data_IF_177002216300
#
_entry.id   IF_177002216300
#
_cell.length_a   1.000
_cell.length_b   1.000
_cell.length_c   1.000
_cell.angle_alpha   90.00
_cell.angle_beta   90.00
_cell.angle_gamma   90.00
#
_symmetry.space_group_name_H-M   'P 1'
#
loop_
_entity.id
_entity.type
_entity.pdbx_description
1 polymer ?
#
# COMPACT_ATOMS: atom_id res chain seq x y z
N UNK A 1 2.29 26.68 42.35
CA UNK A 1 3.98 26.55 42.06
C UNK A 1 4.17 25.39 41.95
N UNK A 2 4.18 24.98 40.57
CA UNK A 2 4.28 23.57 40.23
C UNK A 2 6.32 22.96 40.69
N UNK A 3 6.45 22.22 40.75
CA UNK A 3 7.48 21.33 40.35
C UNK A 3 7.43 20.71 38.16
N UNK A 4 8.28 20.75 37.74
CA UNK A 4 8.44 20.17 36.27
C UNK A 4 9.23 19.64 36.25
N UNK A 5 9.02 18.03 36.15
CA UNK A 5 9.89 16.91 35.79
C UNK A 5 9.56 15.40 35.05
N UNK A 6 8.22 15.80 34.25
CA UNK A 6 8.29 14.59 33.55
C UNK A 6 8.21 14.48 31.72
N UNK A 7 8.92 16.25 31.55
CA UNK A 7 8.92 16.51 29.93
C UNK A 7 10.08 16.12 29.22
N UNK A 8 11.26 15.37 30.25
CA UNK A 8 12.55 15.34 29.48
C UNK A 8 12.44 13.31 29.25
N UNK A 9 11.33 12.89 29.76
CA UNK A 9 11.68 11.60 29.25
C UNK A 9 11.29 10.76 28.11
N UNK A 10 10.52 11.70 27.43
CA UNK A 10 10.04 11.17 25.97
C UNK A 10 10.76 11.68 24.96
N UNK A 11 11.67 12.28 24.83
CA UNK A 11 12.11 12.83 23.71
C UNK A 11 14.04 12.34 23.70
N UNK A 12 14.32 11.33 24.64
CA UNK A 12 15.56 10.49 24.31
C UNK A 12 15.65 9.22 23.82
N UNK A 13 14.63 8.87 23.04
CA UNK A 13 14.24 6.87 22.59
C UNK A 13 13.91 7.29 21.37
N UNK A 14 13.81 8.64 20.48
CA UNK A 14 13.17 8.27 19.82
C UNK A 14 13.27 7.55 18.25
N UNK A 15 15.19 7.69 17.99
CA UNK A 15 15.33 6.73 17.02
C UNK A 15 15.16 5.47 16.65
N UNK A 16 15.03 4.86 18.09
CA UNK A 16 14.66 3.58 18.15
C UNK A 16 13.07 2.92 17.95
N UNK A 17 12.37 3.51 18.60
CA UNK A 17 10.97 4.18 18.05
C UNK A 17 10.79 3.58 17.05
N UNK A 18 11.06 5.04 15.98
CA UNK A 18 10.94 5.22 14.54
C UNK A 18 11.61 4.08 13.72
N UNK A 19 12.55 3.28 14.07
CA UNK A 19 13.45 2.29 13.21
C UNK A 19 12.29 0.91 13.81
N UNK A 20 12.11 0.65 14.75
CA UNK A 20 11.31 -0.32 14.73
C UNK A 20 9.65 -0.17 14.69
N UNK A 21 8.89 1.27 14.75
CA UNK A 21 7.96 1.27 13.71
C UNK A 21 8.26 1.20 11.86
N UNK A 22 9.24 1.39 11.98
CA UNK A 22 9.18 1.16 10.43
C UNK A 22 9.19 -0.19 9.44
N UNK A 23 10.06 -0.85 10.78
CA UNK A 23 10.24 -2.24 10.46
C UNK A 23 9.08 -3.09 10.68
N UNK A 24 7.85 -2.92 11.91
CA UNK A 24 6.99 -3.21 12.24
C UNK A 24 5.82 -2.98 10.57
N UNK A 25 5.74 -1.99 10.20
CA UNK A 25 4.89 -1.84 8.68
C UNK A 25 5.32 -2.67 8.07
N UNK A 26 7.13 -3.27 7.47
CA UNK A 26 7.30 -3.36 6.31
C UNK A 26 7.08 -5.34 6.67
N UNK A 27 7.11 -5.30 7.86
CA UNK A 27 7.06 -7.41 8.07
C UNK A 27 5.62 -7.63 8.21
N UNK A 28 4.93 -6.56 8.72
CA UNK A 28 3.52 -6.39 8.57
C UNK A 28 2.99 -6.56 7.06
N UNK A 29 3.67 -6.13 6.24
CA UNK A 29 3.20 -6.34 4.32
C UNK A 29 4.07 -7.60 3.95
N UNK A 30 5.29 -8.24 4.55
CA UNK A 30 5.35 -9.15 4.23
C UNK A 30 4.50 -10.46 4.78
N UNK A 31 4.19 -10.22 5.61
CA UNK A 31 3.55 -11.48 6.34
C UNK A 31 2.56 -11.25 5.14
N UNK A 32 1.53 -10.53 4.68
CA UNK A 32 0.47 -10.45 3.36
C UNK A 32 0.84 -10.68 2.28
N UNK A 33 2.52 -9.64 1.64
CA UNK A 33 2.33 -10.30 0.57
C UNK A 33 3.27 -9.94 0.62
N UNK A 34 4.93 -11.01 0.69
CA UNK A 34 6.19 -10.70 0.48
C UNK A 34 6.78 -9.90 -0.90
N UNK A 35 5.89 -9.99 -2.44
CA UNK A 35 6.38 -9.89 -3.25
C UNK A 35 6.34 -8.66 -3.95
N UNK A 36 5.00 -7.66 -3.42
CA UNK A 36 4.78 -6.36 -2.90
C UNK A 36 5.83 -5.62 -2.06
N UNK A 37 5.78 -5.95 -1.05
CA UNK A 37 7.10 -6.20 -0.10
C UNK A 37 8.43 -5.53 -0.60
N UNK A 38 8.76 -6.52 -1.39
CA UNK A 38 9.95 -6.31 -2.00
C UNK A 38 10.18 -5.25 -2.95
N UNK A 39 9.16 -4.93 -4.15
CA UNK A 39 8.85 -3.45 -5.04
C UNK A 39 9.51 -2.20 -3.99
N UNK A 40 9.10 -2.47 -2.96
CA UNK A 40 9.56 -0.93 -2.27
C UNK A 40 10.79 -1.03 -1.53
N UNK A 41 11.44 -2.69 -1.66
CA UNK A 41 13.00 -2.69 -0.94
C UNK A 41 14.14 -1.69 -1.48
N UNK A 42 13.84 -0.84 -2.37
CA UNK A 42 14.93 0.52 -3.29
C UNK A 42 14.57 2.10 -2.61
N UNK A 43 13.37 1.86 -1.66
CA UNK A 43 12.81 3.62 -1.14
C UNK A 43 13.45 3.80 0.30
N UNK A 44 13.16 4.69 0.63
CA UNK A 44 13.65 5.31 1.91
C UNK A 44 12.45 5.01 2.71
N UNK A 45 13.29 4.97 3.75
CA UNK A 45 12.69 3.94 5.20
C UNK A 45 10.86 4.38 5.52
N UNK A 46 10.94 6.15 5.50
CA UNK A 46 9.49 6.65 5.37
C UNK A 46 8.85 6.85 4.71
N UNK A 47 8.88 6.63 3.41
CA UNK A 47 8.13 5.74 2.33
C UNK A 47 7.87 4.83 2.10
N UNK A 48 8.66 3.90 2.82
CA UNK A 48 8.24 2.13 2.49
C UNK A 48 7.45 2.07 3.56
N UNK A 49 7.32 2.49 4.76
CA UNK A 49 6.72 2.09 6.03
C UNK A 49 5.31 3.03 5.17
N UNK A 50 5.23 4.05 4.71
CA UNK A 50 3.89 4.36 4.67
C UNK A 50 3.01 3.67 3.54
N UNK A 51 4.11 3.61 2.62
CA UNK A 51 3.51 2.43 1.97
C UNK A 51 2.73 1.11 2.13
N UNK A 52 3.83 0.74 2.66
CA UNK A 52 3.21 -0.60 3.66
C UNK A 52 1.78 -0.65 4.37
N UNK A 53 2.20 0.40 5.37
CA UNK A 53 0.66 0.85 6.08
C UNK A 53 -0.26 1.17 5.28
N UNK A 54 -0.38 2.07 4.37
CA UNK A 54 -1.55 1.89 3.40
C UNK A 54 -1.98 0.39 2.61
N UNK A 55 -1.05 0.36 1.97
CA UNK A 55 -1.21 -1.62 1.87
C UNK A 55 -1.76 -2.46 3.04
N UNK A 56 -1.13 -2.92 4.13
CA UNK A 56 -1.94 -3.49 4.64
C UNK A 56 -3.24 -3.01 5.33
N UNK A 57 -3.33 -1.66 5.29
CA UNK A 57 -4.84 -1.19 5.52
C UNK A 57 -5.91 -1.69 4.36
N UNK A 58 -5.32 -2.03 2.90
CA UNK A 58 -6.26 -2.45 1.51
C UNK A 58 -6.53 -3.92 2.35
N UNK A 59 -5.40 -4.24 2.47
CA UNK A 59 -5.44 -6.04 2.82
C UNK A 59 -6.55 -6.49 4.08
N UNK A 60 -6.30 -5.57 4.85
CA UNK A 60 -7.50 -5.74 6.13
C UNK A 60 -8.91 -5.08 5.71
N UNK A 61 -9.16 -4.18 4.83
CA UNK A 61 -10.35 -4.22 4.29
C UNK A 61 -10.37 -5.16 3.47
N UNK A 62 -10.22 -5.52 2.54
CA UNK A 62 -10.44 -6.63 1.59
C UNK A 62 -10.74 -7.92 2.52
N UNK A 63 -9.73 -8.33 3.33
CA UNK A 63 -10.46 -9.20 4.40
C UNK A 63 -11.74 -8.97 5.32
N UNK A 64 -12.17 -8.03 5.39
CA UNK A 64 -13.30 -7.25 6.26
C UNK A 64 -14.52 -7.62 5.09
N UNK A 65 -13.98 -7.52 3.73
CA UNK A 65 -15.27 -8.04 3.06
C UNK A 65 -15.23 -9.57 2.60
N UNK A 66 -14.36 -10.07 2.53
CA UNK A 66 -14.23 -11.70 2.01
C UNK A 66 -14.50 -12.97 3.40
N UNK A 67 -13.93 -12.43 4.42
CA UNK A 67 -14.04 -13.59 5.42
C UNK A 67 -15.59 -13.22 5.80
N UNK A 68 -16.60 -12.66 6.24
CA UNK A 68 -18.09 -12.60 6.69
C UNK A 68 -18.44 -13.50 5.38
N UNK A 69 -19.66 -13.53 6.04
CA UNK A 69 -20.53 -14.99 4.80
C UNK A 69 -21.64 -13.99 5.00
N UNK A 70 -22.07 -12.71 5.72
CA UNK A 70 -23.35 -11.67 5.43
C UNK A 70 -22.64 -10.42 5.39
N UNK A 71 -23.79 -9.87 4.39
CA UNK A 71 -22.92 -8.78 4.02
C UNK A 71 -23.16 -7.28 5.02
N UNK A 72 -24.05 -7.78 5.58
CA UNK A 72 -24.15 -6.42 6.89
C UNK A 72 -22.88 -6.37 7.71
N UNK A 73 -22.08 -7.98 7.92
CA UNK A 73 -21.15 -7.95 9.00
C UNK A 73 -20.03 -7.32 7.85
N UNK A 74 -19.71 -7.23 6.52
CA UNK A 74 -18.68 -7.26 6.07
C UNK A 74 -18.89 -5.21 6.20
N UNK A 75 -20.26 -5.35 5.80
CA UNK A 75 -20.41 -3.66 6.11
C UNK A 75 -19.91 -2.80 7.58
N UNK A 76 -20.28 -3.64 8.47
CA UNK A 76 -19.64 -3.24 10.24
C UNK A 76 -18.52 -3.26 10.28
N UNK A 77 -17.92 -4.14 9.63
CA UNK A 77 -16.31 -4.49 9.64
C UNK A 77 -15.46 -3.34 8.90
N UNK A 78 -15.94 -2.90 7.90
CA UNK A 78 -15.53 -1.88 7.18
C UNK A 78 -15.59 -0.34 7.64
N UNK A 79 -17.23 -0.49 8.26
CA UNK A 79 -17.37 0.92 8.77
C UNK A 79 -16.13 1.39 10.44
N UNK A 80 -16.16 0.13 11.38
CA UNK A 80 -15.38 0.57 12.39
C UNK A 80 -13.70 0.88 11.89
N UNK A 81 -13.05 0.42 10.74
CA UNK A 81 -12.04 1.66 10.06
C UNK A 81 -12.34 2.21 9.97
N UNK A 82 -13.40 3.14 9.28
CA UNK A 82 -13.88 4.39 9.13
C UNK A 82 -13.98 5.07 10.56
N UNK A 83 -14.55 4.74 11.17
CA UNK A 83 -14.84 5.40 12.82
C UNK A 83 -13.95 5.74 13.52
N UNK A 84 -12.87 4.71 13.51
CA UNK A 84 -11.96 4.24 14.42
C UNK A 84 -10.90 5.47 13.62
N UNK A 85 -10.78 5.69 12.28
CA UNK A 85 -9.85 6.77 11.94
C UNK A 85 -10.08 7.83 11.96
N UNK A 86 -11.65 8.34 11.77
CA UNK A 86 -12.03 9.68 11.84
C UNK A 86 -11.79 10.06 13.30
N UNK A 87 -12.09 9.23 14.30
CA UNK A 87 -11.63 10.13 15.86
C UNK A 87 -10.47 10.39 15.51
N UNK A 88 -9.96 11.60 16.10
CA UNK A 88 -8.87 12.08 16.77
C UNK A 88 -7.80 11.39 17.80
N UNK A 89 -6.44 11.68 17.20
CA UNK A 89 -5.65 10.45 18.10
C UNK A 89 -5.41 11.07 19.74
N UNK A 90 -6.46 12.05 20.00
CA UNK A 90 -6.23 11.65 21.70
C UNK A 90 -7.00 11.02 22.27
N UNK A 91 -8.45 10.60 21.58
CA UNK A 91 -9.07 9.31 22.72
C UNK A 91 -8.23 8.12 22.71
N UNK A 92 -8.07 7.60 23.95
CA UNK A 92 -7.66 6.26 24.12
C UNK A 92 -9.03 5.30 24.19
N UNK A 93 -8.13 4.60 23.51
CA UNK A 93 -9.41 3.21 22.63
C UNK A 93 -8.77 2.19 23.42
N UNK A 94 -9.31 1.68 24.58
CA UNK A 94 -8.66 -0.04 24.67
C UNK A 94 -8.84 -0.91 24.04
N UNK A 95 -7.54 -1.91 23.21
CA UNK A 95 -7.23 -2.88 22.22
C UNK A 95 -7.11 -2.02 21.03
N UNK A 96 -6.71 -1.27 20.57
CA UNK A 96 -6.88 -0.63 18.72
C UNK A 96 -5.48 -1.41 18.44
N UNK A 97 -6.14 -1.80 16.93
CA UNK A 97 -5.15 -2.61 16.05
C UNK A 97 -4.15 -2.40 15.84
N UNK A 98 -3.02 -2.46 16.02
CA UNK A 98 -1.43 -2.32 15.61
C UNK A 98 -1.44 -1.21 14.65
N UNK A 99 -1.97 -1.64 13.30
CA UNK A 99 -2.28 -0.61 12.11
C UNK A 99 -2.90 0.66 12.25
N UNK A 100 -3.61 0.90 12.74
CA UNK A 100 -4.30 2.26 13.01
C UNK A 100 -3.26 3.07 14.29
N UNK A 101 -2.81 2.33 15.21
CA UNK A 101 -1.89 3.02 15.73
C UNK A 101 -0.70 3.89 14.97
N UNK A 102 -0.42 2.83 14.07
CA UNK A 102 0.54 3.06 12.76
C UNK A 102 0.50 4.11 12.04
N UNK A 103 -0.82 4.31 11.10
CA UNK A 103 -1.58 5.39 10.41
C UNK A 103 -1.77 6.40 11.22
N UNK A 104 -2.14 6.33 12.44
CA UNK A 104 -2.31 7.76 13.31
C UNK A 104 -1.12 8.77 13.66
N UNK A 105 0.37 7.95 13.33
CA UNK A 105 1.69 8.19 13.08
C UNK A 105 1.62 9.38 12.43
N UNK A 106 1.66 8.40 10.90
CA UNK A 106 2.03 8.98 9.93
C UNK A 106 0.62 9.93 9.62
N UNK A 107 -0.57 9.98 10.20
CA UNK A 107 -1.29 11.46 10.03
C UNK A 107 -0.85 11.95 11.29
N UNK A 108 -0.29 12.45 12.22
CA UNK A 108 0.22 13.39 13.83
C UNK A 108 1.50 13.82 12.71
N UNK A 109 2.18 13.05 12.44
CA UNK A 109 3.49 14.09 11.81
C UNK A 109 3.53 14.46 10.65
N UNK A 110 2.53 14.31 9.78
CA UNK A 110 1.73 15.04 8.62
C UNK A 110 2.42 14.45 7.33
N UNK A 111 2.82 13.41 7.44
CA UNK A 111 2.77 12.21 6.39
C UNK A 111 1.55 11.79 5.66
N UNK A 112 0.78 11.70 5.92
CA UNK A 112 -0.66 11.42 5.56
C UNK A 112 -1.54 12.11 5.92
N UNK A 113 -2.49 12.74 5.25
CA UNK A 113 -3.85 13.02 5.59
C UNK A 113 -5.28 12.37 5.60
N UNK A 114 -5.82 12.70 6.78
CA UNK A 114 -6.78 11.44 7.50
C UNK A 114 -8.01 11.52 6.15
N UNK A 115 -8.51 12.83 5.69
CA UNK A 115 -9.30 12.77 4.50
C UNK A 115 -8.68 12.12 3.84
N UNK A 116 -7.47 11.47 2.58
CA UNK A 116 -7.20 10.90 2.04
C UNK A 116 -7.43 9.37 2.42
N UNK A 117 -7.38 8.72 3.52
CA UNK A 117 -7.44 7.82 4.31
C UNK A 117 -8.70 7.18 4.14
N UNK A 118 -9.47 8.39 4.86
CA UNK A 118 -11.34 8.11 4.94
C UNK A 118 -11.31 7.97 3.30
N UNK A 119 -11.39 8.56 2.44
CA UNK A 119 -11.74 8.41 0.88
C UNK A 119 -11.26 6.77 0.63
N UNK A 120 -10.15 6.42 0.62
CA UNK A 120 -10.09 4.95 0.55
C UNK A 120 -10.92 4.05 1.51
N UNK A 121 -11.04 4.28 2.65
CA UNK A 121 -12.28 3.25 3.18
C UNK A 121 -13.35 3.53 2.46
N UNK A 122 -14.08 4.85 1.94
CA UNK A 122 -15.09 4.80 1.17
C UNK A 122 -15.38 4.00 -0.57
N UNK A 123 -13.77 3.87 -0.53
CA UNK A 123 -13.93 2.99 -1.51
C UNK A 123 -14.29 1.61 -1.44
N UNK A 124 -13.61 0.66 -0.72
CA UNK A 124 -13.80 -0.24 0.32
C UNK A 124 -15.52 -0.30 0.66
N UNK A 125 -16.37 0.85 1.64
CA UNK A 125 -17.48 1.22 1.56
C UNK A 125 -17.97 0.20 0.74
N UNK A 126 -17.77 0.70 -0.56
CA UNK A 126 -18.77 1.06 -1.62
C UNK A 126 -18.52 -0.63 -2.19
N UNK A 127 -17.80 -1.40 -1.92
CA UNK A 127 -17.10 -3.00 -2.29
C UNK A 127 -17.93 -3.60 -1.33
N UNK A 128 -17.98 -3.24 0.17
CA UNK A 128 -19.10 -4.13 1.06
C UNK A 128 -20.59 -3.74 0.82
N UNK A 129 -21.18 -2.64 0.08
CA UNK A 129 -22.94 -2.22 0.21
C UNK A 129 -23.41 -2.98 -1.30
N UNK A 130 -22.08 -2.53 -2.33
CA UNK A 130 -22.93 -3.10 -3.72
C UNK A 130 -21.77 -3.74 -4.68
N UNK A 131 -22.30 -5.00 -4.30
CA UNK A 131 -21.77 -6.21 -5.34
C UNK A 131 -21.50 -6.00 -6.84
N UNK A 132 -21.88 -4.56 -7.62
CA UNK A 132 -21.14 -4.64 -8.69
C UNK A 132 -20.19 -3.51 -8.47
N UNK A 133 -19.95 -3.46 -7.49
CA UNK A 133 -18.40 -2.37 -6.85
C UNK A 133 -17.11 -3.01 -7.38
N UNK A 134 -16.39 -2.38 -7.70
CA UNK A 134 -14.74 -3.44 -8.14
C UNK A 134 -13.90 -3.42 -7.39
N UNK A 135 -13.74 -4.43 -6.70
CA UNK A 135 -12.45 -4.42 -5.75
C UNK A 135 -11.47 -4.34 -6.18
N UNK A 136 -11.44 -4.16 -7.96
CA UNK A 136 -9.78 -3.78 -8.41
C UNK A 136 -9.96 -1.78 -8.17
N UNK A 137 -11.22 -1.72 -8.83
CA UNK A 137 -10.93 -0.44 -8.49
C UNK A 137 -10.50 0.39 -6.54
N UNK A 138 -10.97 -0.78 -5.94
CA UNK A 138 -10.62 -0.12 -4.46
C UNK A 138 -9.45 0.13 -4.37
N UNK A 139 -8.49 -1.44 -4.84
CA UNK A 139 -7.14 -1.71 -4.84
C UNK A 139 -6.60 -0.25 -5.33
N UNK A 140 -7.13 0.01 -6.86
CA UNK A 140 -6.82 1.08 -7.65
C UNK A 140 -6.76 2.59 -6.36
N UNK A 141 -7.45 2.84 -5.76
CA UNK A 141 -7.24 4.27 -5.30
C UNK A 141 -6.43 3.97 -3.96
N UNK A 142 -6.28 2.42 -3.27
CA UNK A 142 -5.04 2.49 -2.63
C UNK A 142 -3.22 2.79 -3.28
N UNK A 143 -3.61 2.26 -3.95
CA UNK A 143 -2.32 2.16 -5.06
C UNK A 143 -2.04 3.82 -6.05
N UNK A 144 -2.65 4.62 -5.90
CA UNK A 144 -3.15 6.04 -6.42
C UNK A 144 -2.88 6.74 -4.67
N UNK A 145 -3.14 6.64 -4.09
CA UNK A 145 -2.66 6.95 -2.59
C UNK A 145 -1.05 6.87 -2.41
N UNK A 146 -0.88 5.44 -2.57
CA UNK A 146 0.54 5.46 -2.79
C UNK A 146 1.51 6.28 -3.63
N UNK A 147 1.10 6.59 -4.93
CA UNK A 147 1.61 6.93 -5.75
C UNK A 147 1.95 8.63 -5.09
N UNK A 148 0.41 9.22 -4.72
CA UNK A 148 0.64 10.52 -4.47
C UNK A 148 1.58 10.92 -3.29
N UNK A 149 1.49 9.67 -2.20
CA UNK A 149 2.46 10.18 -1.40
C UNK A 149 4.33 9.75 -1.75
N UNK A 150 4.60 8.69 -2.38
CA UNK A 150 5.50 8.78 -2.70
C UNK A 150 6.25 9.89 -3.93
N UNK A 151 5.29 10.07 -4.63
CA UNK A 151 5.77 11.17 -5.85
C UNK A 151 4.67 11.98 -5.78
N UNK A 152 4.24 12.33 -6.94
CA UNK A 152 3.34 13.38 -7.69
C UNK A 152 1.72 12.76 -8.27
N UNK A 153 0.95 13.64 -8.88
CA UNK A 153 -0.05 13.42 -9.21
C UNK A 153 0.10 12.44 -10.51
N UNK A 154 1.45 12.29 -11.43
CA UNK A 154 1.75 11.74 -12.29
C UNK A 154 2.19 10.01 -11.69
N UNK A 155 2.69 9.94 -10.65
CA UNK A 155 2.68 8.81 -10.05
C UNK A 155 1.70 7.98 -9.55
N UNK A 156 0.99 8.97 -8.80
CA UNK A 156 -0.49 8.39 -7.93
C UNK A 156 -1.33 7.46 -9.47
N UNK A 157 -1.82 8.82 -10.46
CA UNK A 157 -2.60 8.13 -11.84
C UNK A 157 -1.66 6.71 -12.46
N UNK A 158 -0.35 6.63 -12.78
CA UNK A 158 0.07 5.51 -13.45
C UNK A 158 0.12 4.32 -12.02
N UNK A 159 0.02 4.39 -11.07
CA UNK A 159 0.47 3.81 -10.10
C UNK A 159 -1.32 2.91 -9.75
N UNK A 160 -2.29 3.37 -9.69
CA UNK A 160 -3.61 3.12 -10.37
C UNK A 160 -3.89 2.37 -11.32
N UNK A 161 -3.66 2.89 -12.30
CA UNK A 161 -3.36 2.02 -13.15
C UNK A 161 -2.80 0.57 -13.23
N UNK A 162 -1.79 0.45 -12.90
CA UNK A 162 -0.77 -0.59 -12.64
C UNK A 162 -1.24 -1.52 -11.33
N UNK A 163 -2.24 -0.94 -10.45
CA UNK A 163 -3.24 -1.98 -9.75
C UNK A 163 -4.24 -2.89 -10.14
N UNK A 164 -4.68 -2.32 -11.17
CA UNK A 164 -5.53 -3.46 -11.89
C UNK A 164 -5.15 -4.51 -12.44
N UNK A 165 -3.76 -4.34 -12.86
CA UNK A 165 -2.79 -5.63 -13.19
C UNK A 165 -2.42 -6.19 -11.86
N UNK A 166 -2.28 -5.90 -11.33
CA UNK A 166 -1.77 -6.72 -9.94
C UNK A 166 -3.03 -7.30 -9.31
N UNK A 167 -4.33 -6.89 -9.34
CA UNK A 167 -5.37 -7.07 -8.36
C UNK A 167 -6.50 -7.44 -9.54
N UNK A 168 -6.88 -7.38 -10.71
CA UNK A 168 -7.66 -8.15 -11.44
C UNK A 168 -8.13 -9.27 -11.15
N UNK A 169 -9.12 -9.64 -11.11
CA UNK A 169 -9.16 -11.30 -11.59
C UNK A 169 -9.66 -11.54 -13.14
N UNK A 170 -8.78 -12.61 -14.05
CA UNK A 170 -8.85 -12.79 -15.31
C UNK A 170 -10.08 -13.17 -15.77
N UNK A 171 -11.01 -13.00 -15.18
CA UNK A 171 -12.72 -13.30 -15.65
C UNK A 171 -13.35 -12.23 -15.18
N UNK A 172 -13.40 -11.27 -14.83
CA UNK A 172 -14.37 -10.43 -14.22
C UNK A 172 -13.80 -8.70 -14.49
N UNK A 173 -12.67 -8.53 -14.72
CA UNK A 173 -12.25 -7.11 -14.66
C UNK A 173 -11.88 -6.46 -15.59
N UNK A 174 -12.69 -5.27 -16.08
CA UNK A 174 -11.91 -4.62 -17.45
C UNK A 174 -10.11 -5.11 -16.87
N UNK A 175 -9.82 -5.57 -18.31
CA UNK A 175 -8.04 -4.88 -18.74
C UNK A 175 -7.82 -4.27 -18.86
N UNK A 176 -6.94 -3.11 -18.24
CA UNK A 176 -6.75 -1.71 -17.73
C UNK A 176 -6.52 -1.65 -19.48
N UNK A 177 -6.40 -0.28 -20.51
CA UNK A 177 -6.10 0.19 -21.56
C UNK A 177 -4.26 0.38 -21.70
N UNK A 178 -3.74 -0.01 -20.21
CA UNK A 178 -2.34 0.03 -20.16
C UNK A 178 -1.49 -1.20 -21.13
N UNK A 179 -1.06 -0.65 -22.44
CA UNK A 179 -0.19 -1.78 -23.36
C UNK A 179 1.28 -1.97 -22.74
N UNK A 180 1.61 -2.80 -22.09
CA UNK A 180 2.51 -3.69 -21.52
C UNK A 180 3.80 -3.89 -22.45
N UNK A 181 4.35 -3.12 -23.63
CA UNK A 181 5.17 -2.83 -24.05
C UNK A 181 6.17 -2.90 -23.89
N UNK A 182 7.73 -3.36 -24.45
CA UNK A 182 8.93 -3.03 -24.40
C UNK A 182 9.36 -1.31 -24.26
N UNK A 183 8.42 -0.80 -25.02
CA UNK A 183 8.84 0.77 -24.70
C UNK A 183 8.20 1.40 -23.86
N UNK A 184 7.02 0.89 -23.01
CA UNK A 184 5.88 1.51 -21.56
C UNK A 184 6.93 0.77 -20.60
N UNK A 185 7.75 0.05 -20.44
CA UNK A 185 8.66 -0.75 -19.48
C UNK A 185 9.97 0.23 -19.86
N UNK A 186 10.49 0.43 -20.44
CA UNK A 186 11.66 1.58 -20.88
C UNK A 186 11.43 2.68 -20.62
N UNK A 187 9.93 3.64 -20.67
CA UNK A 187 10.04 4.71 -20.35
C UNK A 187 9.62 4.90 -19.13
N UNK A 188 8.99 3.63 -18.09
CA UNK A 188 8.99 3.74 -16.98
C UNK A 188 10.51 3.35 -16.14
N UNK A 189 11.45 2.57 -16.57
CA UNK A 189 12.55 2.34 -16.32
C UNK A 189 13.76 3.78 -16.26
N UNK A 190 13.61 4.67 -17.75
CA UNK A 190 14.09 5.72 -17.41
C UNK A 190 13.22 6.82 -16.68
N UNK A 191 12.18 6.96 -16.31
CA UNK A 191 11.34 7.90 -15.08
C UNK A 191 12.24 7.14 -13.48
N UNK A 192 12.37 6.25 -13.47
CA UNK A 192 12.47 5.47 -11.97
C UNK A 192 13.89 5.82 -12.08
N UNK A 193 14.66 6.17 -13.14
CA UNK A 193 16.30 6.48 -12.91
C UNK A 193 16.53 8.15 -12.37
N UNK A 194 15.78 8.34 -13.40
CA UNK A 194 15.80 10.55 -12.59
C UNK A 194 14.78 10.64 -11.72
N UNK A 195 13.85 10.02 -11.07
CA UNK A 195 12.96 9.94 -10.00
C UNK A 195 13.48 9.47 -8.52
N UNK A 196 14.74 8.31 -9.16
CA UNK A 196 15.27 7.22 -7.90
C UNK A 196 13.59 6.63 -7.12
N UNK A 197 12.43 6.76 -8.18
CA UNK A 197 11.18 5.98 -7.91
C UNK A 197 11.80 4.59 -8.22
N UNK A 198 12.20 3.62 -7.76
CA UNK A 198 12.09 2.08 -8.45
C UNK A 198 10.59 1.29 -8.26
N UNK A 199 10.27 1.37 -7.35
CA UNK A 199 9.14 0.96 -6.62
C UNK A 199 7.56 0.69 -7.63
N UNK A 200 7.66 2.17 -8.53
CA UNK A 200 6.62 1.75 -10.05
C UNK A 200 7.07 1.05 -11.02
N UNK A 201 8.60 0.98 -11.31
CA UNK A 201 8.88 -0.06 -12.00
C UNK A 201 8.29 -0.86 -11.80
N UNK A 202 8.89 -1.76 -10.83
CA UNK A 202 8.73 -3.40 -10.22
C UNK A 202 7.35 -3.41 -10.00
N UNK A 203 6.66 -2.31 -9.34
CA UNK A 203 5.08 -2.47 -9.47
C UNK A 203 4.74 -3.28 -10.74
N UNK A 204 5.13 -2.56 -11.97
CA UNK A 204 4.25 -2.59 -13.29
C UNK A 204 5.14 -4.01 -14.07
N UNK A 205 6.39 -4.30 -13.56
CA UNK A 205 6.52 -5.82 -14.01
C UNK A 205 5.70 -7.10 -12.98
N UNK A 206 5.67 -6.63 -11.62
CA UNK A 206 4.65 -7.62 -10.89
C UNK A 206 3.15 -7.89 -11.14
N UNK A 207 3.16 -7.06 -11.87
CA UNK A 207 1.74 -6.75 -12.43
C UNK A 207 1.41 -6.97 -13.72
N UNK A 208 2.50 -7.27 -14.73
CA UNK A 208 2.35 -7.80 -15.78
C UNK A 208 2.38 -9.36 -15.37
N UNK A 209 3.13 -10.05 -14.88
CA UNK A 209 3.31 -11.25 -14.53
C UNK A 209 2.13 -11.85 -13.81
N UNK A 210 1.63 -11.46 -12.80
CA UNK A 210 0.58 -11.56 -12.04
C UNK A 210 -0.61 -11.40 -12.80
N UNK A 211 -0.87 -10.51 -13.84
CA UNK A 211 -2.17 -10.43 -14.86
C UNK A 211 -2.22 -12.21 -15.84
N UNK A 212 -1.13 -12.31 -16.13
CA UNK A 212 -1.17 -14.24 -16.81
C UNK A 212 -1.43 -15.25 -15.44
N UNK A 213 -0.43 -15.01 -14.27
CA UNK A 213 -0.61 -16.06 -13.54
C UNK A 213 -0.47 -15.22 -11.82
N UNK A 214 -1.58 -15.25 -11.04
CA UNK A 214 -1.85 -14.60 -10.30
C UNK A 214 -0.82 -14.29 -8.65
N UNK A 215 -0.50 -16.23 -8.94
CA UNK A 215 1.04 -16.10 -7.90
C UNK A 215 1.76 -16.38 -8.47
N UNK A 216 2.42 -15.75 -9.05
CA UNK A 216 3.88 -15.30 -9.94
C UNK A 216 4.92 -14.78 -8.61
N UNK A 217 5.92 -15.39 -8.41
CA UNK A 217 6.77 -14.97 -7.92
C UNK A 217 6.50 -15.25 -5.99
N UNK A 218 4.86 -15.95 -5.71
CA UNK A 218 4.64 -15.88 -4.59
C UNK A 218 6.01 -16.86 -3.74
N UNK A 219 6.43 -17.83 -4.04
CA UNK A 219 7.91 -18.86 -3.69
C UNK A 219 8.98 -18.06 -4.20
N UNK A 220 9.18 -17.07 -4.73
CA UNK A 220 10.75 -16.90 -5.52
C UNK A 220 11.68 -15.96 -4.44
N UNK A 221 12.73 -17.59 -4.08
CA UNK A 221 13.65 -16.66 -3.31
C UNK A 221 14.68 -15.80 -3.92
N UNK A 222 14.76 -15.44 -5.25
CA UNK A 222 15.59 -14.82 -6.18
C UNK A 222 15.08 -13.62 -6.90
N UNK A 223 13.94 -13.65 -6.25
CA UNK A 223 13.02 -12.07 -6.60
C UNK A 223 14.08 -10.97 -6.35
N UNK A 224 14.34 -10.88 -5.33
CA UNK A 224 15.45 -9.90 -5.03
C UNK A 224 16.67 -9.57 -6.14
N UNK A 225 17.01 -10.48 -6.65
CA UNK A 225 18.07 -10.77 -7.34
C UNK A 225 17.65 -10.77 -9.06
N UNK A 226 16.35 -10.31 -8.98
CA UNK A 226 15.90 -10.06 -10.53
C UNK A 226 15.12 -8.84 -10.29
N UNK A 227 15.21 -8.68 -9.20
CA UNK A 227 14.72 -7.08 -9.14
C UNK A 227 16.10 -5.92 -9.57
N UNK A 228 17.07 -6.30 -9.11
CA UNK A 228 18.19 -6.00 -8.78
C UNK A 228 18.68 -6.24 -10.58
N UNK A 229 18.81 -7.02 -11.42
CA UNK A 229 19.03 -7.47 -12.27
C UNK A 229 17.98 -6.38 -13.58
N UNK A 230 16.41 -6.70 -13.60
CA UNK A 230 15.71 -5.68 -14.19
C UNK A 230 16.12 -4.35 -13.78
N UNK A 231 17.22 -3.60 -12.79
CA UNK A 231 17.32 -2.29 -12.40
C UNK A 231 18.29 -2.10 -13.20
N UNK A 232 19.30 -2.83 -13.30
CA UNK A 232 20.61 -2.76 -14.43
C UNK A 232 20.14 -2.78 -15.70
N UNK A 233 20.15 -4.08 -15.83
CA UNK A 233 19.64 -4.25 -17.49
C UNK A 233 18.36 -3.93 -18.10
N UNK A 234 17.51 -3.37 -17.54
CA UNK A 234 16.17 -3.83 -17.97
C UNK A 234 15.17 -5.03 -17.57
N UNK A 235 14.15 -4.65 -17.98
CA UNK A 235 12.91 -5.71 -18.01
C UNK A 235 12.70 -5.40 -19.91
N UNK A 236 12.62 -6.78 -20.02
CA UNK A 236 11.61 -7.04 -21.83
C UNK A 236 10.60 -8.17 -21.54
N UNK A 237 9.83 -7.88 -22.36
CA UNK A 237 8.31 -8.59 -22.36
C UNK A 237 8.99 -9.94 -22.75
N UNK A 238 8.72 -11.44 -22.48
CA UNK A 238 8.78 -12.53 -22.59
C UNK A 238 7.30 -12.71 -24.45
N UNK A 239 8.54 -13.07 -25.27
CA UNK A 239 7.62 -12.92 -26.73
C UNK A 239 7.05 -14.56 -26.60
#
# INVERSE_FOLDING_TARGET
>A
MMPPQVSSLLMRNTPVLDKQFHKDAIDALRAQDPTVALVFGFENTQHRSLAANLLCLSYELENAIHIPKEPMLAAIRVQWWYDTLAEDANKLQVNIAPLIVRLRIHIRDAQLKRDDLLTLIEAWQACAMDETASITDAWGECWRLVGKYLGDDKFADTAKEIAILLHAKKTSDRVGNLRLDDLYFYDLREQAKKSRQWWLYFAAILGYHRHDDRHAFDDDLVLIWRLLGWRLFGFKTPH
#
